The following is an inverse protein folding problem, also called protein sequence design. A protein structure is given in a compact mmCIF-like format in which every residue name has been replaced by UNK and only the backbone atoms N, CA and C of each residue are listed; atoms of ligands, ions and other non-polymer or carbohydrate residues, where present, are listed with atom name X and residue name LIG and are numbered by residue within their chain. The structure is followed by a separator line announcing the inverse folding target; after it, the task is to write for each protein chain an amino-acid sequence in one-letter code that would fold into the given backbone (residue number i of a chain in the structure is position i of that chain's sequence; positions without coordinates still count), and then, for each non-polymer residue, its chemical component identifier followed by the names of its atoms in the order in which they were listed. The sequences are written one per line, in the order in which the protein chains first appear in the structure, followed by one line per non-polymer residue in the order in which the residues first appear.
data_IF_073213299288
#
_entry.id   IF_073213299288
#
_cell.length_a   1.000
_cell.length_b   1.000
_cell.length_c   1.000
_cell.angle_alpha   90.00
_cell.angle_beta   90.00
_cell.angle_gamma   90.00
#
_symmetry.space_group_name_H-M   'P 1'
#
loop_
_entity.id
_entity.type
_entity.pdbx_description
1 polymer ?
#
# COMPACT_ATOMS: atom_id res chain seq x y z
N UNK A 1 -7.52 27.00 6.51
CA UNK A 1 -6.36 25.42 7.54
C UNK A 1 -7.33 24.19 6.76
N UNK A 2 -8.59 23.96 6.93
CA UNK A 2 -9.11 22.85 6.51
C UNK A 2 -8.16 22.39 4.98
N UNK A 3 -7.67 22.70 4.20
CA UNK A 3 -7.01 22.23 2.99
C UNK A 3 -5.86 21.69 3.41
N UNK A 4 -4.81 22.25 4.47
CA UNK A 4 -3.12 22.32 4.59
C UNK A 4 -3.83 20.49 5.78
N UNK A 5 -4.53 20.19 6.59
CA UNK A 5 -4.88 19.60 7.05
C UNK A 5 -5.05 18.15 6.40
N UNK A 6 -6.08 18.07 5.21
CA UNK A 6 -6.44 16.90 3.65
C UNK A 6 -4.85 16.98 2.95
N UNK A 7 -4.09 18.20 2.93
CA UNK A 7 -2.96 17.77 2.06
C UNK A 7 -2.29 17.12 3.32
N UNK A 8 -1.45 17.38 4.57
CA UNK A 8 -0.52 16.80 5.02
C UNK A 8 -1.08 15.27 5.49
N UNK A 9 -2.45 15.26 5.76
CA UNK A 9 -2.94 13.95 5.85
C UNK A 9 -2.28 12.96 5.20
N UNK A 10 -2.74 13.32 3.94
CA UNK A 10 -2.83 12.12 2.44
C UNK A 10 -1.36 11.84 2.33
N UNK A 11 -0.57 13.38 2.72
CA UNK A 11 1.07 12.86 2.73
C UNK A 11 1.31 12.00 3.54
N UNK A 12 1.30 12.03 4.95
CA UNK A 12 1.46 11.19 5.50
C UNK A 12 0.68 9.61 5.52
N UNK A 13 0.00 9.55 5.20
CA UNK A 13 -0.87 8.23 3.99
C UNK A 13 0.41 7.94 3.12
N UNK A 14 0.88 8.66 1.76
CA UNK A 14 1.89 8.25 1.07
C UNK A 14 3.57 8.02 1.78
N UNK A 15 4.02 8.55 3.13
CA UNK A 15 5.05 8.32 3.37
C UNK A 15 4.62 6.84 4.10
N UNK A 16 3.73 6.56 4.79
CA UNK A 16 3.44 5.22 5.29
C UNK A 16 3.51 4.12 4.50
N UNK A 17 2.85 4.50 3.15
CA UNK A 17 2.84 2.97 1.96
C UNK A 17 4.50 2.88 1.67
N UNK A 18 5.35 4.20 1.53
CA UNK A 18 6.48 3.74 1.30
C UNK A 18 7.20 3.15 2.32
N UNK A 19 7.37 3.53 3.46
CA UNK A 19 7.86 3.14 4.77
C UNK A 19 7.38 1.60 4.83
N UNK A 20 6.43 1.32 4.87
CA UNK A 20 6.30 0.08 4.87
C UNK A 20 6.58 -0.98 3.95
N UNK A 21 6.07 -0.73 2.66
CA UNK A 21 7.06 -1.27 1.23
C UNK A 21 8.58 -1.73 1.25
N UNK A 22 9.44 -0.88 2.39
CA UNK A 22 10.67 -1.04 2.90
C UNK A 22 11.04 -1.89 3.52
N UNK A 23 9.64 -2.45 4.32
CA UNK A 23 10.39 -3.40 5.77
C UNK A 23 9.52 -4.51 5.36
N UNK A 24 8.32 -4.78 4.34
CA UNK A 24 8.10 -5.95 4.01
C UNK A 24 8.75 -7.12 3.22
N UNK A 25 9.88 -6.65 2.49
CA UNK A 25 11.02 -7.97 2.03
C UNK A 25 9.67 -8.05 0.81
N UNK A 26 9.30 -7.36 0.07
CA UNK A 26 8.43 -7.34 -1.13
C UNK A 26 8.78 -7.02 -2.15
N UNK A 27 9.00 -8.74 -3.22
CA UNK A 27 9.96 -8.49 -4.62
C UNK A 27 8.94 -7.35 -5.39
N UNK A 28 9.95 -7.01 -6.49
CA UNK A 28 9.79 -5.66 -6.90
C UNK A 28 8.10 -6.16 -8.02
N UNK A 29 8.13 -7.15 -8.46
CA UNK A 29 7.21 -8.04 -9.38
C UNK A 29 5.90 -8.19 -8.71
N UNK A 30 5.65 -8.32 -6.93
CA UNK A 30 4.47 -8.77 -6.19
C UNK A 30 3.87 -7.43 -6.21
N UNK A 31 4.53 -6.37 -6.14
CA UNK A 31 3.84 -4.88 -5.95
C UNK A 31 3.67 -4.46 -7.40
N UNK A 32 4.25 -4.90 -8.20
CA UNK A 32 3.75 -4.30 -9.54
C UNK A 32 2.16 -5.33 -9.98
N UNK A 33 2.11 -5.64 -9.51
CA UNK A 33 0.66 -7.09 -9.80
C UNK A 33 -0.17 -6.35 -8.91
N UNK A 34 -0.06 -5.93 -7.51
CA UNK A 34 -0.86 -5.46 -6.90
C UNK A 34 -1.09 -4.15 -6.69
N UNK A 35 -0.59 -2.90 -7.52
CA UNK A 35 -0.79 -2.22 -7.98
C UNK A 35 -1.85 -2.00 -9.31
N UNK A 36 -1.37 -2.66 -10.44
CA UNK A 36 -2.17 -3.28 -11.08
C UNK A 36 -3.56 -3.42 -10.91
N UNK A 37 -3.71 -4.72 -10.18
CA UNK A 37 -5.22 -5.03 -9.85
C UNK A 37 -5.92 -3.96 -8.89
N UNK A 38 -4.98 -3.38 -7.85
CA UNK A 38 -5.66 -2.16 -7.45
C UNK A 38 -6.12 -1.17 -7.93
N UNK A 39 -5.11 -0.87 -9.38
CA UNK A 39 -5.52 0.60 -10.19
C UNK A 39 -6.91 -0.47 -11.07
N UNK A 40 -7.20 -1.46 -11.49
CA UNK A 40 -8.17 -1.89 -12.19
C UNK A 40 -9.40 -1.84 -10.79
N UNK A 41 -9.13 -2.25 -10.26
CA UNK A 41 -10.53 -2.14 -9.43
C UNK A 41 -10.79 -0.69 -8.83
N UNK A 42 -9.86 0.02 -8.38
CA UNK A 42 -9.92 1.82 -7.61
C UNK A 42 -9.33 2.82 -8.43
N UNK A 43 -9.11 2.71 -9.63
CA UNK A 43 -8.10 3.60 -10.37
C UNK A 43 -7.26 4.30 -9.68
N UNK A 44 -6.74 4.98 -10.01
CA UNK A 44 -5.34 5.85 -9.49
C UNK A 44 -5.38 6.00 -7.75
N UNK A 45 -7.08 6.08 -7.27
CA UNK A 45 -6.49 5.74 -5.64
C UNK A 45 -6.02 3.92 -5.28
N UNK A 46 -6.16 3.38 -6.04
CA UNK A 46 -5.92 1.55 -6.25
C UNK A 46 -4.97 1.99 -5.99
N UNK A 47 -3.65 2.31 -6.52
CA UNK A 47 -2.05 2.53 -6.75
C UNK A 47 -1.49 2.89 -5.42
N UNK A 48 -2.77 4.09 -4.43
CA UNK A 48 -2.10 4.68 -3.49
C UNK A 48 -2.34 3.67 -2.46
N UNK A 49 -3.25 2.28 -2.91
CA UNK A 49 -3.64 1.72 -1.94
C UNK A 49 -2.75 0.07 -1.85
N UNK A 50 -2.53 -0.11 -3.15
CA UNK A 50 -1.59 -1.57 -3.51
C UNK A 50 -0.75 -1.65 -2.29
N UNK A 51 0.23 -1.17 -2.06
CA UNK A 51 1.30 -1.47 -0.94
C UNK A 51 0.88 -1.88 0.89
N UNK A 52 -0.40 -0.63 0.26
CA UNK A 52 -0.41 -0.87 1.87
C UNK A 52 -1.34 -2.27 2.43
N UNK A 53 -2.17 -2.34 1.74
CA UNK A 53 -3.03 -3.90 0.75
C UNK A 53 -1.81 -4.89 0.63
N UNK A 54 -0.53 -5.18 0.09
CA UNK A 54 -0.21 -5.98 -0.06
C UNK A 54 0.53 -6.25 1.25
N UNK A 55 0.94 -4.58 1.91
CA UNK A 55 1.42 -5.64 3.04
C UNK A 55 0.47 -5.70 4.45
N UNK A 56 -0.51 -5.69 4.34
CA UNK A 56 -1.57 -5.78 5.34
C UNK A 56 -1.80 -7.39 5.31
N UNK A 57 -1.83 -7.96 3.44
CA UNK A 57 -2.48 -8.94 3.54
C UNK A 57 -0.95 -10.14 3.69
N UNK A 58 0.01 -9.87 3.11
CA UNK A 58 0.90 -10.43 3.08
C UNK A 58 1.81 -10.81 4.79
N UNK A 59 1.05 -9.57 5.59
CA UNK A 59 1.24 -10.39 7.57
C UNK A 59 0.47 -10.87 8.00
N UNK A 60 -0.96 -10.88 7.47
CA UNK A 60 -2.33 -11.98 7.39
C UNK A 60 -1.89 -13.41 6.91
N UNK A 61 -1.07 -13.54 5.80
CA UNK A 61 -0.69 -15.13 5.69
C UNK A 61 0.19 -15.47 6.56
N UNK A 62 1.68 -14.50 7.04
CA UNK A 62 2.08 -14.85 7.87
C UNK A 62 1.81 -15.30 9.28
N UNK A 63 0.81 -14.44 9.74
CA UNK A 63 0.44 -15.24 11.01
C UNK A 63 -0.48 -15.97 10.95
N UNK A 64 -1.54 -15.95 9.83
CA UNK A 64 -1.85 -17.63 9.60
C UNK A 64 -0.67 -18.76 9.72
N UNK A 65 0.27 -18.42 9.12
CA UNK A 65 1.26 -19.87 8.83
C UNK A 65 1.38 -20.32 7.23
N UNK A 66 0.56 -19.34 6.29
CA UNK A 66 0.17 -19.61 5.21
C UNK A 66 1.68 -19.44 4.23
N UNK A 67 2.29 -18.77 4.37
CA UNK A 67 3.89 -18.43 4.05
C UNK A 67 4.45 -18.46 5.02
#
# INVERSE_FOLDING_TARGET
ALVFLVVIHKLEYFLNARIVGSRIHARAWELLVAMLVMEAAFGLAGVVAAPIYYAYLKRELEAARLI
#
